data_IF_714534141412
#
_entry.id   IF_714534141412
#
_cell.length_a   1.000
_cell.length_b   1.000
_cell.length_c   1.000
_cell.angle_alpha   90.00
_cell.angle_beta   90.00
_cell.angle_gamma   90.00
#
_symmetry.space_group_name_H-M   'P 1'
#
loop_
_entity.id
_entity.type
_entity.pdbx_description
1 polymer ?
#
# COMPACT_ATOMS: atom_id res chain seq x y z
N UNK A 1 -17.53 -8.28 10.02
CA UNK A 1 -16.70 -8.43 9.19
C UNK A 1 -15.49 -6.97 9.88
N UNK A 2 -14.37 -7.83 10.33
CA UNK A 2 -13.58 -6.16 10.72
C UNK A 2 -13.44 -5.15 9.33
N UNK A 3 -13.51 -3.76 10.00
CA UNK A 3 -13.10 -2.71 8.87
C UNK A 3 -11.54 -2.91 8.77
N UNK A 4 -10.50 -3.10 7.45
CA UNK A 4 -9.22 -2.91 7.49
C UNK A 4 -9.11 -1.79 8.30
N UNK A 5 -9.66 -0.82 8.58
CA UNK A 5 -9.29 0.29 9.26
C UNK A 5 -9.19 -0.12 10.60
N UNK A 6 -9.46 -0.81 10.99
CA UNK A 6 -9.21 -1.79 12.45
C UNK A 6 -8.17 -2.48 12.44
N UNK A 7 -8.33 -2.98 11.46
CA UNK A 7 -6.65 -3.70 11.01
C UNK A 7 -5.37 -2.72 11.36
N UNK A 8 -5.82 -1.59 10.09
CA UNK A 8 -4.54 -0.52 9.55
C UNK A 8 -4.40 0.48 11.35
N UNK A 9 -3.40 0.17 11.62
CA UNK A 9 -3.19 1.33 12.67
C UNK A 9 -3.48 2.87 12.89
N UNK A 10 -3.98 3.56 13.54
CA UNK A 10 -4.61 4.74 12.85
C UNK A 10 -3.65 5.83 12.60
N UNK A 11 -1.88 5.79 13.38
CA UNK A 11 -0.42 6.57 12.70
C UNK A 11 -0.52 6.24 11.28
N UNK A 12 -0.48 4.95 10.66
CA UNK A 12 -0.10 4.68 9.24
C UNK A 12 -1.02 5.52 8.10
N UNK A 13 -2.45 4.80 8.98
CA UNK A 13 -3.70 5.38 7.94
C UNK A 13 -3.40 6.93 8.17
N UNK A 14 -3.10 8.31 9.35
CA UNK A 14 -3.16 9.53 8.79
C UNK A 14 -1.70 9.39 8.42
N UNK A 15 -0.86 9.32 8.50
CA UNK A 15 0.88 9.35 8.09
C UNK A 15 0.40 9.07 6.31
N UNK A 16 -0.25 8.12 6.19
CA UNK A 16 -0.17 7.62 4.83
C UNK A 16 -1.14 8.89 4.16
N UNK A 17 -2.50 9.35 4.70
CA UNK A 17 -3.10 10.50 4.25
C UNK A 17 -2.38 12.01 4.00
N UNK A 18 -1.64 12.04 4.48
CA UNK A 18 -0.82 13.28 4.89
C UNK A 18 0.20 12.88 3.61
N UNK A 19 1.05 12.12 3.52
CA UNK A 19 1.69 11.49 2.92
C UNK A 19 1.43 11.98 0.98
N UNK A 20 0.47 11.36 0.43
CA UNK A 20 -0.53 11.24 -0.94
C UNK A 20 -0.44 12.65 -0.96
N UNK A 21 -0.37 13.57 -0.14
CA UNK A 21 -0.65 15.35 -0.20
C UNK A 21 0.88 16.44 -0.58
N UNK A 22 1.71 15.66 -0.03
CA UNK A 22 3.09 15.84 -0.03
C UNK A 22 4.21 15.53 -0.68
N UNK A 23 5.28 16.10 -0.21
CA UNK A 23 6.22 15.60 -1.38
C UNK A 23 7.00 14.30 -1.28
N UNK A 24 7.13 13.08 -2.76
CA UNK A 24 7.03 12.01 -2.58
C UNK A 24 7.91 10.97 -2.61
N UNK A 25 9.17 11.37 -2.36
CA UNK A 25 10.57 10.73 -1.79
C UNK A 25 10.70 11.04 -0.52
N UNK A 26 10.40 11.84 0.05
CA UNK A 26 10.40 11.60 1.71
C UNK A 26 9.33 10.98 2.49
N UNK A 27 8.31 10.50 1.63
CA UNK A 27 7.28 9.57 1.95
C UNK A 27 7.65 8.34 2.20
N UNK A 28 8.20 7.44 0.74
CA UNK A 28 8.73 5.69 0.91
C UNK A 28 9.04 5.93 1.90
N UNK A 29 10.26 6.17 2.30
CA UNK A 29 10.84 5.86 3.08
C UNK A 29 10.44 5.31 4.84
N UNK A 30 10.24 6.81 4.97
CA UNK A 30 8.91 6.85 6.10
C UNK A 30 8.03 5.96 6.48
N UNK A 31 6.96 5.67 5.01
CA UNK A 31 6.14 4.87 4.72
C UNK A 31 6.85 3.22 5.28
N UNK A 32 8.11 2.79 4.37
CA UNK A 32 8.76 1.33 4.71
C UNK A 32 8.68 1.21 6.35
N UNK A 33 9.37 2.68 6.79
CA UNK A 33 9.26 2.24 8.30
C UNK A 33 8.44 2.10 9.17
N UNK A 34 7.50 2.49 9.11
CA UNK A 34 5.89 2.62 9.32
C UNK A 34 5.23 1.26 9.13
N UNK A 35 5.81 0.34 8.07
CA UNK A 35 5.41 -0.50 7.68
C UNK A 35 6.16 -1.78 8.81
N UNK A 36 7.93 -1.34 9.26
CA UNK A 36 8.44 -2.27 9.33
C UNK A 36 8.08 -2.18 11.31
N UNK A 37 7.39 -1.22 11.76
CA UNK A 37 7.00 -0.79 13.02
C UNK A 37 5.77 -1.35 13.16
N UNK A 38 4.94 -1.80 12.46
CA UNK A 38 3.58 -2.50 12.43
C UNK A 38 3.91 -3.34 12.92
N UNK A 39 2.41 -4.23 13.63
CA UNK A 39 2.83 -5.75 14.05
C UNK A 39 2.72 -6.56 13.07
N UNK A 40 3.45 -7.90 12.64
CA UNK A 40 3.20 -8.63 11.92
C UNK A 40 1.84 -9.50 11.78
N UNK A 41 1.08 -9.74 12.67
CA UNK A 41 -0.14 -9.55 12.27
C UNK A 41 -1.29 -8.39 11.63
N UNK A 42 -1.04 -7.48 11.89
CA UNK A 42 -1.71 -6.34 11.27
C UNK A 42 -1.25 -6.58 9.68
N UNK A 43 -0.20 -6.37 9.63
CA UNK A 43 0.55 -6.27 8.26
C UNK A 43 0.23 -7.87 7.42
N UNK A 44 0.32 -8.96 7.34
CA UNK A 44 -0.33 -10.16 6.90
C UNK A 44 -2.08 -9.94 6.55
N UNK A 45 -2.48 -9.65 7.85
CA UNK A 45 -3.98 -9.41 7.35
C UNK A 45 -4.26 -8.51 6.45
N UNK A 46 -3.82 -7.18 6.35
CA UNK A 46 -3.40 -6.77 4.87
C UNK A 46 -3.28 -6.92 3.92
N UNK A 47 -1.70 -7.88 3.76
CA UNK A 47 -1.54 -8.34 2.74
C UNK A 47 -3.38 -9.65 2.42
N UNK A 48 -3.73 -10.52 3.70
CA UNK A 48 -4.61 -11.26 3.21
C UNK A 48 -5.22 -10.85 2.56
N UNK A 49 -6.07 -9.58 2.94
CA UNK A 49 -7.19 -8.66 2.23
C UNK A 49 -6.94 -8.72 1.04
N UNK A 50 -6.26 -7.89 0.77
CA UNK A 50 -5.59 -7.76 -0.91
C UNK A 50 -5.99 -9.22 -1.72
N UNK A 51 -5.38 -10.49 -1.15
CA UNK A 51 -5.63 -11.22 -1.85
C UNK A 51 -6.98 -12.30 -1.59
N UNK A 52 -7.83 -11.61 -1.07
CA UNK A 52 -9.34 -11.82 -1.58
C UNK A 52 -9.75 -11.16 -2.52
N UNK A 53 -9.23 -10.16 -3.44
CA UNK A 53 -9.66 -9.46 -4.57
C UNK A 53 -9.30 -10.94 -5.72
N UNK A 54 -10.43 -11.06 -6.16
CA UNK A 54 -10.34 -11.51 -7.70
C UNK A 54 -9.07 -11.16 -8.53
N UNK A 55 -8.95 -9.82 -8.47
CA UNK A 55 -8.17 -9.13 -9.52
C UNK A 55 -6.62 -8.67 -8.71
N UNK A 56 -6.52 -9.37 -7.98
CA UNK A 56 -4.96 -9.22 -7.22
C UNK A 56 -4.20 -9.22 -7.69
N UNK A 57 -3.84 -10.21 -8.26
CA UNK A 57 -2.80 -10.33 -9.81
C UNK A 57 -2.60 -9.31 -10.77
N UNK A 58 -4.10 -8.80 -11.24
CA UNK A 58 -3.84 -7.69 -12.12
C UNK A 58 -3.30 -6.63 -11.43
N UNK A 59 -4.07 -6.31 -10.38
CA UNK A 59 -3.44 -5.03 -9.30
C UNK A 59 -2.15 -5.42 -9.06
N UNK A 60 -1.29 -6.16 -8.78
CA UNK A 60 -0.46 -6.25 -8.81
C UNK A 60 0.28 -5.57 -9.75
N UNK A 61 0.28 -6.20 -10.88
CA UNK A 61 1.13 -5.93 -12.25
C UNK A 61 1.04 -4.47 -12.50
N UNK A 62 -0.27 -3.63 -12.16
CA UNK A 62 -0.34 -2.69 -12.30
C UNK A 62 0.33 -1.68 -11.27
N UNK A 63 0.57 -2.16 -10.07
CA UNK A 63 1.20 -1.52 -9.43
C UNK A 63 3.23 -1.92 -9.25
N UNK A 64 3.28 -2.17 -10.11
CA UNK A 64 4.64 -2.88 -10.75
C UNK A 64 5.15 -4.46 -9.46
N UNK A 65 4.88 -4.47 -9.44
CA UNK A 65 4.98 -5.92 -8.16
C UNK A 65 5.34 -6.69 -9.33
N UNK A 66 6.46 -7.64 -9.05
CA UNK A 66 7.15 -8.65 -10.03
C UNK A 66 6.27 -10.27 -9.33
N UNK A 67 5.69 -11.10 -10.53
CA UNK A 67 5.55 -12.02 -10.36
C UNK A 67 6.30 -13.27 -9.43
N UNK A 68 7.20 -12.67 -8.98
CA UNK A 68 8.14 -13.95 -8.16
C UNK A 68 7.96 -13.02 -6.50
N UNK A 69 8.10 -11.62 -6.34
CA UNK A 69 7.35 -11.23 -5.29
C UNK A 69 6.26 -11.40 -5.03
N UNK A 70 5.17 -11.23 -5.95
CA UNK A 70 3.53 -11.62 -5.29
C UNK A 70 3.77 -13.23 -4.73
N UNK A 71 4.25 -13.92 -5.30
CA UNK A 71 4.05 -15.34 -5.03
C UNK A 71 4.77 -16.03 -3.92
N UNK A 72 6.03 -15.19 -3.28
CA UNK A 72 6.44 -15.28 -2.54
C UNK A 72 5.50 -15.23 -0.99
N UNK A 73 5.30 -13.39 -1.23
CA UNK A 73 4.35 -12.75 -0.16
C UNK A 73 3.19 -13.40 -0.34
N UNK A 74 2.58 -14.48 -0.98
CA UNK A 74 1.33 -15.07 -1.38
C UNK A 74 2.01 -16.42 -0.65
N UNK A 75 2.87 -16.84 -1.06
CA UNK A 75 3.50 -18.27 0.36
C UNK A 75 3.69 -18.03 1.63
N UNK A 76 3.52 -16.64 2.07
CA UNK A 76 3.72 -16.46 3.42
C UNK A 76 5.01 -16.12 3.66
N UNK A 77 6.24 -15.78 3.21
CA UNK A 77 7.12 -15.46 3.07
C UNK A 77 7.58 -14.01 4.10
N UNK A 78 8.67 -13.89 4.65
CA UNK A 78 9.16 -12.41 5.42
C UNK A 78 8.29 -11.29 4.42
N UNK A 79 6.91 -10.50 5.07
CA UNK A 79 6.63 -9.24 4.59
C UNK A 79 7.85 -8.40 4.63
N UNK A 80 8.12 -8.51 5.84
CA UNK A 80 9.43 -7.42 6.08
C UNK A 80 11.03 -7.24 5.76
N UNK A 81 10.65 -8.28 4.97
CA UNK A 81 12.37 -8.89 4.14
C UNK A 81 12.83 -7.96 3.52
N UNK A 82 14.24 -7.31 3.42
CA UNK A 82 14.53 -6.32 2.31
C UNK A 82 14.40 -6.79 1.09
N UNK A 83 14.06 -7.79 0.10
CA UNK A 83 13.64 -8.17 -1.09
C UNK A 83 12.02 -7.85 -1.24
N UNK A 84 11.49 -7.61 -0.28
CA UNK A 84 9.83 -7.74 -0.31
C UNK A 84 9.51 -6.59 0.28
N UNK A 85 10.24 -5.86 1.23
CA UNK A 85 9.34 -4.53 1.58
C UNK A 85 8.51 -3.50 0.63
N UNK A 86 9.59 -3.27 -0.27
CA UNK A 86 8.63 -2.54 -1.48
C UNK A 86 7.26 -2.83 -1.84
N UNK A 87 7.62 -4.43 -2.35
CA UNK A 87 6.26 -5.08 -3.03
C UNK A 87 4.95 -4.98 -1.75
N UNK A 88 5.47 -5.37 -0.69
CA UNK A 88 4.41 -5.24 0.33
C UNK A 88 3.69 -4.08 1.02
N UNK A 89 4.70 -3.15 0.58
CA UNK A 89 4.91 -1.49 0.68
C UNK A 89 3.29 -1.33 -0.05
N UNK A 90 3.91 -1.25 -1.56
CA UNK A 90 2.54 -1.09 -2.57
C UNK A 90 1.61 -1.66 -2.08
N UNK A 91 1.28 -2.84 -1.95
CA UNK A 91 0.19 -3.84 -1.68
C UNK A 91 -0.30 -3.21 -0.23
N UNK A 92 0.24 -2.70 0.70
CA UNK A 92 -0.40 -1.82 1.69
C UNK A 92 -1.16 -0.65 1.54
N UNK A 93 -0.13 0.45 0.81
CA UNK A 93 -0.65 1.66 0.45
C UNK A 93 -1.48 1.81 -0.66
N UNK A 94 -1.85 0.51 -1.54
CA UNK A 94 -3.30 0.29 -2.54
C UNK A 94 -4.48 0.00 -1.44
N UNK A 95 -4.37 -0.63 -0.57
CA UNK A 95 -5.12 -1.46 0.42
C UNK A 95 -6.04 -0.24 1.15
N UNK A 96 -4.82 1.12 1.76
CA UNK A 96 -5.10 1.90 2.48
C UNK A 96 -6.19 3.07 1.10
N UNK A 97 -5.28 3.38 0.49
CA UNK A 97 -6.29 4.23 -0.81
C UNK A 97 -7.32 3.18 -0.72
N UNK A 98 -7.56 2.85 -1.10
CA UNK A 98 -9.29 2.14 -1.50
C UNK A 98 -9.71 2.08 -0.48
N UNK A 99 -9.31 1.76 1.28
CA UNK A 99 -10.51 1.90 2.38
C UNK A 99 -10.94 3.59 2.80
N UNK A 100 -9.52 4.55 2.46
CA UNK A 100 -9.93 5.61 3.12
C UNK A 100 -10.52 6.61 1.56
N UNK A 101 -10.78 6.01 0.73
CA UNK A 101 -11.56 6.53 -0.32
C UNK A 101 -10.53 7.67 -0.77
N UNK A 102 -9.18 7.13 -0.59
CA UNK A 102 -8.02 8.78 -0.99
C UNK A 102 -7.67 8.47 -2.46
N UNK A 103 -8.08 7.45 -3.38
CA UNK A 103 -8.20 7.68 -4.73
C UNK A 103 -9.08 8.29 -5.13
N UNK A 104 -9.98 8.68 -4.63
CA UNK A 104 -11.09 9.76 -5.06
C UNK A 104 -10.89 10.91 -4.64
N UNK A 105 -10.25 10.94 -3.86
CA UNK A 105 -10.04 12.43 -3.33
C UNK A 105 -8.70 13.49 -3.62
N UNK A 106 -8.25 12.18 -4.34
CA UNK A 106 -6.56 12.78 -4.83
C UNK A 106 -7.43 13.18 -6.58
N UNK A 107 -8.00 14.15 -6.50
CA UNK A 107 -8.30 15.42 -7.51
C UNK A 107 -7.08 15.34 -8.62
N UNK A 108 -7.17 14.30 -9.43
CA UNK A 108 -6.25 14.08 -10.77
C UNK A 108 -5.95 15.81 -11.51
N UNK A 109 -7.06 17.01 -11.53
CA UNK A 109 -7.50 17.87 -11.64
C UNK A 109 -5.95 18.75 -11.96
N UNK A 110 -5.16 18.86 -10.80
CA UNK A 110 -3.97 19.72 -10.52
C UNK A 110 -2.77 19.38 -10.93
N UNK A 111 -2.82 17.64 -11.18
CA UNK A 111 -1.33 16.78 -12.33
C UNK A 111 -1.11 17.04 -13.85
N UNK A 112 -2.39 17.64 -14.29
CA UNK A 112 -2.75 17.55 -15.72
C UNK A 112 -2.35 18.94 -16.38
N UNK A 113 -2.17 20.25 -15.29
CA UNK A 113 -2.29 21.68 -15.73
C UNK A 113 -1.03 21.65 -16.45
N UNK A 114 -0.19 21.13 -16.13
CA UNK A 114 1.64 21.18 -16.40
C UNK A 114 1.75 20.07 -17.49
N UNK A 115 1.03 19.26 -18.44
CA UNK A 115 1.41 18.97 -19.68
C UNK A 115 1.12 19.43 -20.82
N UNK A 116 2.20 19.94 -21.86
CA UNK A 116 1.75 20.31 -22.96
C UNK A 116 1.36 19.75 -23.86
N UNK A 117 0.17 20.10 -24.30
CA UNK A 117 -1.01 19.43 -25.33
C UNK A 117 0.37 18.99 -26.97
#
# INVERSE_FOLDING_TARGET
MLKMIDVLEHSLVQNFSDSLLSDAEHNEAQFHQELRDMSDIDLANIISVFFLNDQAVDIAHALDISADSLQQIQAGANLKAENLIDATAKIAAYCLAVETDMLNRVEIADCLQDYPM
#
